data_IF_067287356747
#
_entry.id   IF_067287356747
#
_cell.length_a   1.000
_cell.length_b   1.000
_cell.length_c   1.000
_cell.angle_alpha   90.00
_cell.angle_beta   90.00
_cell.angle_gamma   90.00
#
_symmetry.space_group_name_H-M   'P 1'
#
loop_
_entity.id
_entity.type
_entity.pdbx_description
1 polymer ?
#
# COMPACT_ATOMS: atom_id res chain seq x y z
N UNK A 1 29.98 10.86 -22.24
CA UNK A 1 29.54 11.79 -20.76
C UNK A 1 31.02 10.92 -20.06
N UNK A 2 30.94 9.99 -19.65
CA UNK A 2 31.66 8.93 -18.45
C UNK A 2 33.08 9.61 -18.38
N UNK A 3 33.97 9.82 -19.76
CA UNK A 3 35.37 10.03 -19.53
C UNK A 3 35.09 12.01 -19.30
N UNK A 4 34.09 12.34 -19.59
CA UNK A 4 34.15 13.88 -19.27
C UNK A 4 34.15 14.07 -17.29
N UNK A 5 32.78 13.05 -16.86
CA UNK A 5 33.10 13.40 -15.57
C UNK A 5 34.08 12.71 -14.96
N UNK A 6 34.67 11.61 -15.69
CA UNK A 6 36.17 11.48 -14.88
C UNK A 6 37.33 12.26 -14.77
N UNK A 7 37.18 12.81 -15.78
CA UNK A 7 38.45 13.89 -16.23
C UNK A 7 38.22 15.01 -15.13
N UNK A 8 36.88 15.71 -15.27
CA UNK A 8 36.63 17.18 -14.79
C UNK A 8 36.05 16.80 -12.86
N UNK A 9 35.71 16.10 -12.95
CA UNK A 9 34.84 15.82 -11.56
C UNK A 9 35.05 14.68 -10.50
N UNK A 10 35.82 14.35 -10.99
CA UNK A 10 36.26 12.99 -9.52
C UNK A 10 36.64 13.44 -8.54
N UNK A 11 36.83 14.66 -8.18
CA UNK A 11 37.32 15.30 -6.88
C UNK A 11 35.44 15.62 -5.61
N UNK A 12 34.83 15.61 -7.09
CA UNK A 12 33.55 15.92 -6.45
C UNK A 12 32.65 14.04 -5.53
N UNK A 13 32.15 14.62 -4.47
CA UNK A 13 31.35 13.11 -4.09
C UNK A 13 30.07 13.56 -4.66
N UNK A 14 29.61 11.62 -4.71
CA UNK A 14 28.70 11.32 -6.17
C UNK A 14 27.04 12.29 -5.74
N UNK A 15 26.95 12.40 -4.69
CA UNK A 15 25.74 13.43 -4.21
C UNK A 15 26.16 14.78 -4.72
N UNK A 16 27.55 15.05 -4.45
CA UNK A 16 27.38 16.41 -5.17
C UNK A 16 27.83 16.73 -6.68
N UNK A 17 28.10 16.09 -7.22
CA UNK A 17 28.14 15.88 -8.68
C UNK A 17 26.86 15.71 -9.21
N UNK A 18 26.35 15.34 -8.84
CA UNK A 18 24.79 15.03 -9.58
C UNK A 18 23.93 15.68 -8.91
N UNK A 19 24.04 17.16 -8.01
CA UNK A 19 22.97 17.84 -7.49
C UNK A 19 23.89 18.94 -8.57
N UNK A 20 25.41 19.31 -8.68
CA UNK A 20 25.57 20.40 -9.21
C UNK A 20 25.18 19.69 -11.19
N UNK A 21 24.84 18.22 -11.25
CA UNK A 21 24.66 18.10 -12.73
C UNK A 21 22.95 18.41 -12.97
N UNK A 22 22.64 18.42 -11.43
CA UNK A 22 20.62 18.74 -11.80
C UNK A 22 20.28 20.26 -11.70
N UNK A 23 21.54 20.66 -10.86
CA UNK A 23 21.01 23.07 -10.94
C UNK A 23 21.42 23.41 -11.56
N UNK A 24 23.06 23.36 -12.21
CA UNK A 24 24.01 24.22 -12.75
C UNK A 24 23.78 24.32 -14.08
N UNK A 25 23.45 25.43 -14.64
CA UNK A 25 23.81 25.21 -16.21
C UNK A 25 24.90 25.24 -16.63
N UNK A 26 25.33 24.73 -18.04
CA UNK A 26 24.31 24.30 -18.63
C UNK A 26 23.80 23.05 -18.70
N UNK A 27 24.59 22.25 -17.86
CA UNK A 27 24.61 20.51 -17.81
C UNK A 27 22.91 20.35 -17.46
N UNK A 28 21.88 21.13 -16.55
CA UNK A 28 19.99 20.91 -16.39
C UNK A 28 19.59 21.18 -17.87
N UNK A 29 19.91 22.26 -19.17
CA UNK A 29 19.43 22.45 -20.30
C UNK A 29 20.16 21.39 -21.34
N UNK A 30 21.30 20.70 -21.11
CA UNK A 30 21.67 20.24 -22.67
C UNK A 30 21.54 18.44 -22.29
N UNK A 31 21.05 18.22 -21.12
CA UNK A 31 21.33 17.22 -20.55
C UNK A 31 19.86 16.06 -20.05
N UNK A 32 18.68 17.44 -20.09
CA UNK A 32 17.49 17.20 -19.70
C UNK A 32 17.04 15.80 -19.98
N UNK A 33 16.75 15.20 -21.08
CA UNK A 33 16.83 14.05 -21.18
C UNK A 33 17.27 13.07 -20.49
N UNK A 34 18.83 12.82 -20.24
CA UNK A 34 19.47 12.20 -19.60
C UNK A 34 19.37 11.86 -18.16
N UNK A 35 19.08 13.39 -17.44
CA UNK A 35 18.84 13.28 -16.15
C UNK A 35 17.84 13.18 -15.83
N UNK A 36 16.05 13.53 -16.57
CA UNK A 36 15.04 12.77 -16.30
C UNK A 36 15.03 10.89 -16.13
N UNK A 37 15.96 10.71 -17.16
CA UNK A 37 16.10 8.96 -17.26
C UNK A 37 17.20 8.61 -16.20
N UNK A 38 18.08 9.12 -15.32
CA UNK A 38 18.75 9.05 -14.40
C UNK A 38 17.45 9.23 -13.43
N UNK A 39 16.39 10.31 -12.96
CA UNK A 39 15.76 10.61 -12.28
C UNK A 39 15.34 9.35 -11.77
N UNK A 40 14.18 8.79 -13.05
CA UNK A 40 13.56 7.65 -13.24
C UNK A 40 14.11 6.16 -12.37
N UNK A 41 14.82 6.12 -13.28
CA UNK A 41 15.82 5.03 -12.65
C UNK A 41 16.19 4.79 -11.24
N UNK A 42 16.29 6.29 -10.35
CA UNK A 42 17.20 5.98 -9.26
C UNK A 42 15.56 6.17 -8.16
N UNK A 43 14.69 6.87 -8.75
CA UNK A 43 13.18 6.63 -8.20
C UNK A 43 12.82 4.98 -8.33
N UNK A 44 12.47 4.43 -8.76
CA UNK A 44 12.49 2.80 -9.24
C UNK A 44 13.33 1.89 -8.64
N UNK A 45 14.65 2.34 -8.32
CA UNK A 45 15.72 1.27 -8.06
C UNK A 45 15.35 1.47 -6.32
N UNK A 46 15.06 2.50 -5.79
CA UNK A 46 14.88 3.10 -4.69
C UNK A 46 13.63 2.10 -3.51
N UNK A 47 12.85 1.45 -4.45
CA UNK A 47 11.57 1.57 -4.31
C UNK A 47 11.30 0.21 -3.72
N UNK A 48 12.03 -0.93 -3.82
CA UNK A 48 11.87 -2.34 -3.92
C UNK A 48 11.53 -2.68 -2.42
N UNK A 49 11.97 -1.62 -1.27
CA UNK A 49 11.32 -1.64 -0.34
C UNK A 49 9.74 -1.56 -0.15
N UNK A 50 9.21 -0.84 -0.82
CA UNK A 50 7.71 -0.15 -0.90
C UNK A 50 6.81 -1.63 -1.65
N UNK A 51 7.29 -2.22 -2.26
CA UNK A 51 7.14 -3.45 -3.08
C UNK A 51 6.81 -4.75 -2.25
N UNK A 52 7.99 -4.72 -1.27
CA UNK A 52 8.24 -6.02 -0.36
C UNK A 52 7.08 -5.57 0.71
N UNK A 53 6.77 -4.51 0.91
CA UNK A 53 5.89 -3.57 2.17
C UNK A 53 4.68 -4.45 1.51
N UNK A 54 4.30 -4.07 0.77
CA UNK A 54 2.89 -4.17 -0.49
C UNK A 54 2.60 -5.53 -0.67
N UNK A 55 4.14 -6.80 -0.93
CA UNK A 55 3.72 -7.95 -0.72
C UNK A 55 3.39 -8.79 1.04
N UNK A 56 3.87 -8.04 2.26
CA UNK A 56 3.69 -8.43 2.99
C UNK A 56 2.67 -7.83 3.62
N UNK A 57 1.94 -7.00 2.83
CA UNK A 57 0.46 -6.60 3.33
C UNK A 57 -0.96 -7.26 2.32
N UNK A 58 -0.13 -8.27 1.28
CA UNK A 58 -1.04 -8.90 0.87
C UNK A 58 -1.05 -10.31 1.02
N UNK A 59 0.03 -10.59 1.73
CA UNK A 59 0.04 -12.10 2.31
C UNK A 59 -0.83 -12.71 3.90
N UNK A 60 -0.93 -11.06 4.59
CA UNK A 60 -1.83 -10.85 5.69
C UNK A 60 -3.60 -10.78 5.16
N UNK A 61 -3.71 -9.97 4.16
CA UNK A 61 -5.01 -10.00 3.83
C UNK A 61 -5.35 -10.79 3.31
N UNK A 62 -4.58 -11.83 1.69
CA UNK A 62 -4.87 -12.84 1.33
C UNK A 62 -4.09 -14.33 2.21
N UNK A 63 -4.70 -14.34 3.50
CA UNK A 63 -4.48 -15.64 4.45
C UNK A 63 -5.32 -16.87 3.64
N UNK A 64 -4.73 -18.04 4.22
CA UNK A 64 -5.54 -19.30 3.68
C UNK A 64 -6.97 -19.43 4.04
N UNK A 65 -7.47 -18.62 5.16
CA UNK A 65 -9.11 -18.76 5.64
C UNK A 65 -9.30 -17.51 4.84
N UNK A 66 -8.78 -16.75 4.14
CA UNK A 66 -9.37 -15.90 2.91
C UNK A 66 -8.73 -15.68 2.04
N UNK A 67 -8.95 -17.24 1.11
CA UNK A 67 -8.52 -17.20 -0.31
C UNK A 67 -9.60 -16.92 -1.49
N UNK A 68 -10.90 -16.66 -0.67
CA UNK A 68 -11.75 -16.50 -2.45
C UNK A 68 -12.24 -15.11 -2.13
N UNK A 69 -11.54 -13.96 -2.16
CA UNK A 69 -11.67 -12.53 -2.13
C UNK A 69 -10.86 -12.32 -3.90
N UNK A 70 -11.75 -11.65 -4.25
CA UNK A 70 -11.89 -10.78 -5.54
C UNK A 70 -10.07 -9.97 -5.55
N UNK A 71 -9.51 -10.24 -7.06
CA UNK A 71 -8.54 -9.50 -7.12
C UNK A 71 -8.70 -8.42 -6.55
N UNK A 72 -9.82 -7.41 -7.21
CA UNK A 72 -9.97 -6.12 -6.77
C UNK A 72 -9.87 -5.74 -5.38
N UNK A 73 -10.73 -6.33 -4.94
CA UNK A 73 -10.88 -6.37 -3.27
C UNK A 73 -9.76 -6.33 -2.59
N UNK A 74 -8.84 -7.12 -3.05
CA UNK A 74 -7.48 -7.70 -2.52
C UNK A 74 -6.18 -6.00 -2.91
N UNK A 75 -6.64 -5.87 -4.03
CA UNK A 75 -6.16 -4.59 -4.65
C UNK A 75 -6.10 -3.34 -3.35
N UNK A 76 -7.82 -3.07 -3.16
CA UNK A 76 -8.74 -1.93 -3.01
C UNK A 76 -8.10 -2.38 -1.12
N UNK A 77 -8.05 -3.42 -0.57
CA UNK A 77 -7.64 -3.71 1.23
C UNK A 77 -5.50 -3.32 0.72
N UNK A 78 -5.13 -3.57 0.03
CA UNK A 78 -3.63 -3.53 -0.11
C UNK A 78 -3.14 -1.82 0.19
N UNK A 79 -4.05 -1.13 -0.82
CA UNK A 79 -4.13 0.16 -1.24
C UNK A 79 -4.67 0.97 0.38
N UNK A 80 -5.47 0.55 1.05
CA UNK A 80 -6.19 1.13 2.66
C UNK A 80 -4.94 0.41 3.34
N UNK A 81 -4.27 -0.66 3.32
CA UNK A 81 -3.34 -0.92 4.55
C UNK A 81 -2.14 -0.38 4.14
N UNK A 82 -1.43 0.23 2.96
CA UNK A 82 -0.38 0.81 2.41
C UNK A 82 -0.51 2.48 2.72
N UNK A 83 -1.62 2.77 2.26
CA UNK A 83 -1.64 4.36 2.17
C UNK A 83 -2.55 5.10 2.92
N UNK A 84 -3.65 4.40 3.79
CA UNK A 84 -4.60 4.75 4.93
C UNK A 84 -4.30 5.25 6.13
N UNK A 85 -5.06 6.41 6.81
CA UNK A 85 -4.65 6.77 7.96
C UNK A 85 -4.14 5.61 8.61
N UNK A 86 -4.02 5.96 10.44
CA UNK A 86 -3.59 5.10 11.36
C UNK A 86 -4.93 5.04 12.23
N UNK A 87 -5.49 3.40 12.30
CA UNK A 87 -6.73 3.80 13.21
C UNK A 87 -7.19 4.19 13.86
N UNK A 88 -6.72 4.98 14.75
CA UNK A 88 -6.89 6.33 15.12
C UNK A 88 -7.59 7.54 14.70
N UNK A 89 -7.08 7.74 13.81
CA UNK A 89 -7.59 8.74 12.88
C UNK A 89 -8.60 8.72 12.39
N UNK A 90 -8.89 7.53 11.85
CA UNK A 90 -10.24 7.06 10.39
C UNK A 90 -11.03 7.21 11.38
N UNK A 91 -11.66 8.24 10.41
CA UNK A 91 -13.54 8.21 9.97
C UNK A 91 -14.25 7.46 9.74
N UNK A 92 -14.61 6.31 10.07
CA UNK A 92 -15.90 5.12 9.72
C UNK A 92 -16.98 5.98 9.36
N UNK A 93 -17.25 7.00 9.69
CA UNK A 93 -19.00 7.45 9.48
C UNK A 93 -19.20 7.42 7.76
N UNK A 94 -18.21 8.47 6.86
CA UNK A 94 -18.42 8.50 5.36
C UNK A 94 -18.68 7.04 4.90
N UNK A 95 -17.49 5.68 4.99
CA UNK A 95 -17.55 4.39 4.54
C UNK A 95 -19.09 4.23 4.84
N UNK A 96 -19.43 4.13 6.71
CA UNK A 96 -20.50 3.39 6.96
C UNK A 96 -21.85 4.04 6.08
N UNK A 97 -22.14 5.56 5.84
CA UNK A 97 -23.28 6.10 5.24
C UNK A 97 -22.74 5.12 3.65
N UNK A 98 -22.23 5.01 2.81
CA UNK A 98 -22.04 5.06 1.60
C UNK A 98 -22.28 3.15 1.65
N UNK A 99 -21.73 2.43 2.85
CA UNK A 99 -22.10 1.17 2.63
C UNK A 99 -23.37 0.85 3.00
N UNK A 100 -24.25 2.02 3.83
CA UNK A 100 -25.81 1.46 3.82
C UNK A 100 -26.00 1.92 2.63
N UNK A 101 -26.24 2.59 1.72
CA UNK A 101 -26.73 3.62 0.53
C UNK A 101 -26.41 2.74 -0.65
N UNK A 102 -25.49 1.95 -0.71
CA UNK A 102 -24.78 1.60 -1.66
C UNK A 102 -25.53 0.11 -2.05
N UNK A 103 -26.32 -0.10 -1.09
CA UNK A 103 -26.35 -1.76 -0.90
C UNK A 103 -27.72 -2.24 -1.87
N UNK A 104 -27.04 -3.21 -2.77
CA UNK A 104 -28.47 -3.66 -3.54
C UNK A 104 -29.41 -4.86 -2.55
N UNK A 105 -29.04 -5.66 -1.53
CA UNK A 105 -29.74 -6.34 -0.87
C UNK A 105 -29.63 -5.61 0.41
N UNK A 106 -30.37 -5.96 1.00
CA UNK A 106 -31.02 -5.37 2.69
C UNK A 106 -30.09 -5.70 3.24
N UNK A 107 -29.35 -4.81 4.13
CA UNK A 107 -27.53 -4.73 4.75
C UNK A 107 -28.36 -5.56 6.44
N UNK A 108 -29.04 -6.50 6.80
CA UNK A 108 -29.89 -6.49 8.09
C UNK A 108 -29.29 -5.90 9.00
N UNK A 109 -29.73 -5.10 9.66
CA UNK A 109 -29.33 -4.12 10.83
C UNK A 109 -30.27 -5.00 11.95
N UNK A 110 -30.97 -5.86 11.70
CA UNK A 110 -31.99 -6.48 13.10
C UNK A 110 -31.79 -8.19 12.83
N UNK A 111 -30.19 -8.67 12.58
CA UNK A 111 -30.03 -9.86 12.26
C UNK A 111 -30.51 -10.00 14.38
N UNK A 112 -31.65 -11.07 14.41
CA UNK A 112 -32.05 -11.69 15.87
C UNK A 112 -30.67 -12.73 15.90
N UNK A 113 -30.70 -12.03 17.25
CA UNK A 113 -29.28 -13.58 17.80
C UNK A 113 -29.56 -15.08 17.66
N UNK A 114 -28.22 -15.52 18.12
CA UNK A 114 -28.53 -17.58 17.59
C UNK A 114 -29.63 -17.72 19.26
N UNK A 115 -29.81 -18.41 19.16
CA UNK A 115 -31.13 -18.84 20.25
C UNK A 115 -30.48 -19.09 21.23
N UNK A 116 -30.68 -18.17 22.39
CA UNK A 116 -30.49 -18.26 23.40
C UNK A 116 -30.93 -19.19 24.34
N UNK A 117 -31.41 -19.90 24.11
CA UNK A 117 -32.00 -21.65 24.41
C UNK A 117 -30.75 -23.06 24.31
N UNK A 118 -30.44 -22.93 25.06
CA UNK A 118 -29.38 -23.88 24.83
C UNK A 118 -30.58 -25.51 24.42
N UNK A 119 -30.80 -26.45 23.87
CA UNK A 119 -31.42 -27.45 23.95
C UNK A 119 -31.57 -28.13 25.39
N UNK A 120 -33.36 -27.88 25.87
CA UNK A 120 -33.39 -28.76 26.73
C UNK A 120 -33.12 -30.33 26.82
N UNK A 121 -31.88 -30.04 27.04
CA UNK A 121 -30.89 -31.57 27.47
C UNK A 121 -31.43 -31.54 28.75
N UNK A 122 -32.13 -33.08 29.11
CA UNK A 122 -32.43 -33.54 30.10
C UNK A 122 -31.10 -33.26 31.29
N UNK A 123 -30.78 -33.05 32.33
CA UNK A 123 -30.05 -33.09 33.75
C UNK A 123 -29.96 -34.55 34.41
N UNK A 124 -29.95 -35.75 33.44
CA UNK A 124 -29.95 -36.28 34.65
C UNK A 124 -29.23 -37.61 34.01
N UNK A 125 -27.71 -38.06 34.59
CA UNK A 125 -26.86 -39.41 34.42
C UNK A 125 -25.59 -38.51 34.29
N UNK A 126 -24.74 -38.21 34.74
CA UNK A 126 -23.47 -39.29 34.91
C UNK A 126 -22.30 -38.47 35.64
N UNK A 127 -22.70 -38.72 37.23
CA UNK A 127 -21.21 -39.19 37.80
C UNK A 127 -20.43 -40.01 37.20
#
# INVERSE_FOLDING_TARGET
MKTFIIRNYMDKCYHALWEMMVTKLPFCSDYKNILNFVHIMLVLLVSSSVCERGFSAQKRIKSDVRGSLHVDTVEDLIRISMEGPNLQEFDAKESVQTWFSQGKRSRRPNYKDWPSELPSGTQEDLL
#
